data_IF_128425992627
#
_entry.id   IF_128425992627
#
_cell.length_a   1.000
_cell.length_b   1.000
_cell.length_c   1.000
_cell.angle_alpha   90.00
_cell.angle_beta   90.00
_cell.angle_gamma   90.00
#
_symmetry.space_group_name_H-M   'P 1'
#
loop_
_entity.id
_entity.type
_entity.pdbx_description
1 polymer ?
#
# COMPACT_ATOMS: atom_id res chain seq x y z
N UNK A 1 -23.37 -13.87 -10.64
CA UNK A 1 -22.45 -13.19 -10.15
C UNK A 1 -22.09 -13.61 -8.39
N UNK A 2 -23.09 -14.77 -7.69
CA UNK A 2 -22.83 -14.82 -6.58
C UNK A 2 -21.73 -15.66 -6.21
N UNK A 3 -21.72 -16.69 -7.18
CA UNK A 3 -20.59 -17.51 -6.93
C UNK A 3 -19.02 -16.60 -6.83
N UNK A 4 -18.73 -16.05 -7.62
CA UNK A 4 -17.43 -15.21 -7.60
C UNK A 4 -17.19 -14.04 -6.16
N UNK A 5 -18.45 -13.70 -5.89
CA UNK A 5 -17.72 -13.14 -4.64
C UNK A 5 -17.30 -13.79 -3.27
N UNK A 6 -18.67 -14.86 -3.45
CA UNK A 6 -18.23 -16.05 -2.37
C UNK A 6 -16.58 -16.72 -2.46
N UNK A 7 -16.18 -16.73 -3.55
CA UNK A 7 -15.11 -17.37 -4.12
C UNK A 7 -13.31 -16.15 -3.66
N UNK A 8 -14.31 -14.71 -4.02
CA UNK A 8 -13.13 -14.08 -3.28
C UNK A 8 -13.05 -13.58 -1.93
N UNK A 9 -14.38 -14.05 -1.23
CA UNK A 9 -14.43 -13.40 0.34
C UNK A 9 -13.65 -15.01 0.69
N UNK A 10 -14.36 -15.87 0.05
CA UNK A 10 -13.24 -16.86 1.21
C UNK A 10 -11.72 -16.87 1.04
N UNK A 11 -11.54 -16.36 -0.32
CA UNK A 11 -9.44 -15.86 -0.70
C UNK A 11 -9.31 -14.83 0.41
N UNK A 12 -10.03 -13.81 0.45
CA UNK A 12 -9.56 -12.53 1.39
C UNK A 12 -9.39 -13.17 2.75
N UNK A 13 -10.56 -14.47 3.49
CA UNK A 13 -11.11 -14.35 4.71
C UNK A 13 -9.81 -15.50 5.42
N UNK A 14 -9.60 -16.11 4.10
CA UNK A 14 -8.15 -16.91 4.66
C UNK A 14 -6.44 -16.10 4.42
N UNK A 15 -6.22 -15.11 4.22
CA UNK A 15 -5.20 -14.49 4.67
C UNK A 15 -4.88 -13.27 5.64
N UNK A 16 -3.45 -13.03 6.03
CA UNK A 16 -3.71 -12.62 7.57
C UNK A 16 -3.89 -10.55 7.05
N UNK A 17 -3.47 -10.35 5.58
CA UNK A 17 -2.72 -9.30 5.27
C UNK A 17 -3.44 -8.77 3.91
N UNK A 18 -3.74 -7.76 2.89
CA UNK A 18 -3.68 -7.21 1.72
C UNK A 18 -2.35 -6.65 0.97
N UNK A 19 -1.96 -7.39 0.35
CA UNK A 19 -0.93 -6.49 -0.09
C UNK A 19 -1.39 -6.16 -1.59
N UNK A 20 -0.86 -4.88 -2.33
CA UNK A 20 -1.18 -5.03 -3.66
C UNK A 20 0.44 -3.88 -4.28
N UNK A 21 -0.08 -4.30 -5.10
CA UNK A 21 1.78 -3.12 -5.96
C UNK A 21 0.99 -2.89 -7.32
N UNK A 22 0.70 -1.59 -7.42
CA UNK A 22 0.18 -1.25 -8.51
C UNK A 22 0.75 0.14 -9.07
N UNK A 23 1.53 -0.45 -10.32
CA UNK A 23 2.00 0.48 -11.38
C UNK A 23 1.16 1.78 -12.11
N UNK A 24 1.25 2.39 -11.47
CA UNK A 24 0.53 4.62 -12.12
C UNK A 24 1.32 5.15 -13.36
N UNK A 25 1.11 5.75 -13.83
CA UNK A 25 1.45 6.73 -14.42
C UNK A 25 2.95 7.13 -14.48
N UNK A 26 3.75 6.63 -15.14
CA UNK A 26 4.98 7.38 -15.33
C UNK A 26 5.28 8.38 -15.65
N UNK A 27 4.50 9.66 -16.38
CA UNK A 27 4.54 10.81 -16.09
C UNK A 27 3.49 11.82 -15.40
N UNK A 28 4.22 12.63 -14.91
CA UNK A 28 3.07 13.82 -14.28
C UNK A 28 2.11 14.29 -15.42
N UNK A 29 1.15 13.78 -14.76
CA UNK A 29 -0.59 14.11 -15.00
C UNK A 29 -1.25 15.18 -14.09
N UNK A 30 -2.09 16.03 -14.98
CA UNK A 30 -3.19 17.45 -14.58
C UNK A 30 -4.58 16.94 -15.05
N UNK A 31 -4.98 17.13 -14.01
CA UNK A 31 -6.82 16.90 -13.81
C UNK A 31 -7.46 18.25 -14.08
N UNK A 32 -7.92 18.94 -15.00
CA UNK A 32 -8.23 20.35 -15.26
C UNK A 32 -7.78 21.33 -14.80
N UNK A 33 -6.21 21.20 -15.56
CA UNK A 33 -5.49 22.10 -15.97
C UNK A 33 -4.44 21.90 -14.27
N UNK A 34 -5.17 21.36 -12.96
CA UNK A 34 -4.43 21.19 -11.62
C UNK A 34 -3.39 19.62 -11.60
N UNK A 35 -2.28 20.15 -11.34
CA UNK A 35 -1.10 18.96 -11.29
C UNK A 35 -1.52 17.76 -10.57
N UNK A 36 -0.95 16.81 -10.69
CA UNK A 36 -1.60 15.68 -9.35
C UNK A 36 0.01 15.41 -8.80
N UNK A 37 -0.08 15.31 -7.44
CA UNK A 37 1.11 15.30 -6.61
C UNK A 37 1.04 14.15 -6.29
N UNK A 38 0.50 13.40 -6.08
CA UNK A 38 0.44 11.79 -5.52
C UNK A 38 -0.51 10.84 -6.24
N UNK A 39 -0.69 9.93 -6.41
CA UNK A 39 -1.71 8.71 -6.30
C UNK A 39 -2.09 7.80 -5.28
N UNK A 40 -2.93 8.15 -4.67
CA UNK A 40 -3.20 7.04 -3.21
C UNK A 40 -4.57 6.46 -3.84
N UNK A 41 -4.40 4.99 -3.43
CA UNK A 41 -5.65 4.16 -3.32
C UNK A 41 -5.84 3.29 -2.13
N UNK A 42 -7.67 3.44 -2.26
CA UNK A 42 -8.36 2.38 -1.17
C UNK A 42 -8.76 1.46 -1.33
N UNK A 43 -9.07 0.63 -0.46
CA UNK A 43 -10.56 -0.40 -0.69
C UNK A 43 -11.08 -0.06 0.34
N UNK A 44 -12.57 -0.34 0.75
CA UNK A 44 -13.02 -0.61 2.14
C UNK A 44 -14.20 -1.83 1.74
N UNK A 45 -14.73 -2.19 3.39
CA UNK A 45 -15.33 -3.60 3.02
C UNK A 45 -14.00 -4.80 3.08
N UNK A 46 -12.79 -5.00 3.40
CA UNK A 46 -11.95 -5.71 3.47
C UNK A 46 -12.06 -6.79 4.73
N UNK A 47 -11.90 -7.39 5.44
CA UNK A 47 -12.04 -8.85 5.96
C UNK A 47 -10.48 -8.56 6.72
N UNK A 48 -9.88 -7.97 6.24
CA UNK A 48 -8.51 -7.73 7.10
C UNK A 48 -8.40 -6.44 8.26
N UNK A 49 -7.68 -6.76 9.03
CA UNK A 49 -7.54 -5.44 10.25
C UNK A 49 -6.54 -4.68 9.29
N UNK A 50 -5.69 -4.58 8.64
CA UNK A 50 -4.93 -4.25 7.55
C UNK A 50 -4.67 -4.63 6.54
N UNK A 51 -4.56 -3.26 5.38
CA UNK A 51 -4.48 -3.90 4.25
C UNK A 51 -3.32 -2.23 4.03
N UNK A 52 -2.33 -3.06 2.66
CA UNK A 52 -0.97 -1.94 2.03
C UNK A 52 -1.41 -1.86 0.45
N UNK A 53 -1.27 -0.81 0.50
CA UNK A 53 -1.03 -0.24 -1.25
C UNK A 53 -0.10 0.55 -1.78
N UNK A 54 0.44 -0.09 -2.82
CA UNK A 54 1.91 0.18 -3.11
C UNK A 54 1.71 1.25 -4.57
N UNK A 55 1.87 2.61 -4.62
CA UNK A 55 1.83 3.00 -6.23
C UNK A 55 2.93 3.44 -6.67
N UNK A 56 2.98 3.55 -8.29
CA UNK A 56 4.16 4.05 -8.67
C UNK A 56 3.86 5.56 -9.39
N UNK A 57 4.33 5.85 -8.86
CA UNK A 57 4.08 7.80 -9.99
C UNK A 57 5.05 8.42 -9.96
N UNK A 58 5.04 9.23 -11.28
CA UNK A 58 6.24 10.03 -11.84
C UNK A 58 7.23 9.88 -11.20
N UNK A 59 7.80 8.74 -10.88
CA UNK A 59 9.33 8.13 -10.77
C UNK A 59 9.24 7.84 -9.41
N UNK A 60 8.36 8.09 -8.42
CA UNK A 60 8.29 7.79 -6.97
C UNK A 60 7.01 6.48 -6.81
N UNK A 61 7.12 5.97 -5.70
CA UNK A 61 6.65 4.68 -5.11
C UNK A 61 5.96 5.34 -4.10
N UNK A 62 4.72 5.34 -3.50
CA UNK A 62 4.14 5.43 -2.18
C UNK A 62 3.28 4.46 -1.73
N UNK A 63 3.60 4.12 -0.32
CA UNK A 63 3.51 3.41 -0.03
C UNK A 63 2.37 3.85 1.41
N UNK A 64 0.43 3.40 1.33
CA UNK A 64 -0.10 3.43 2.22
C UNK A 64 -0.59 2.29 2.82
N UNK A 65 -0.93 2.53 4.02
CA UNK A 65 -1.17 1.38 4.79
C UNK A 65 -2.64 1.90 5.72
N UNK A 66 -3.73 1.62 5.18
CA UNK A 66 -4.93 1.29 6.32
C UNK A 66 -4.89 0.20 7.22
N UNK A 67 -5.55 0.58 8.18
CA UNK A 67 -5.41 -0.18 9.38
C UNK A 67 -6.47 0.27 10.37
N UNK A 68 -7.31 -1.18 10.63
CA UNK A 68 -8.47 -1.00 11.81
C UNK A 68 -7.71 -1.27 13.20
N UNK A 69 -8.42 0.69 13.67
CA UNK A 69 -7.93 1.07 15.44
C UNK A 69 -8.00 0.53 16.26
N UNK A 70 -9.17 -0.67 16.19
CA UNK A 70 -9.64 -1.44 17.13
C UNK A 70 -8.92 -2.73 17.73
N UNK A 71 -8.38 -2.84 16.25
CA UNK A 71 -7.11 -4.39 16.59
C UNK A 71 -6.06 -3.88 16.68
N UNK A 72 -5.60 -2.78 15.85
CA UNK A 72 -3.80 -2.46 16.05
C UNK A 72 -3.89 -0.84 16.71
N UNK A 73 -3.74 -1.17 17.84
CA UNK A 73 -3.39 0.24 18.73
C UNK A 73 -2.58 1.34 18.37
N UNK A 74 -1.59 0.96 17.88
CA UNK A 74 -0.45 2.11 16.97
C UNK A 74 0.14 2.05 15.87
N UNK A 75 -1.15 2.92 15.11
CA UNK A 75 -0.98 2.55 13.76
C UNK A 75 0.58 3.52 13.35
N UNK A 76 0.28 4.38 13.98
CA UNK A 76 1.84 5.60 13.91
C UNK A 76 3.18 4.78 14.32
N UNK A 77 3.68 4.11 15.04
CA UNK A 77 4.57 3.44 15.66
C UNK A 77 4.50 2.49 14.11
N UNK A 78 3.44 1.42 13.77
CA UNK A 78 3.37 0.20 12.94
C UNK A 78 3.93 1.33 11.38
N UNK A 79 3.45 2.39 11.01
CA UNK A 79 3.86 2.82 9.68
C UNK A 79 5.20 3.37 9.95
N UNK A 80 6.16 3.88 11.01
CA UNK A 80 7.12 4.00 11.09
C UNK A 80 8.88 2.79 11.02
N UNK A 81 7.56 1.70 11.94
CA UNK A 81 8.25 0.30 11.19
C UNK A 81 8.65 0.23 10.04
N UNK A 82 7.61 0.18 9.62
CA UNK A 82 7.87 0.11 8.13
C UNK A 82 9.01 0.67 7.48
N UNK A 83 8.30 2.26 7.52
CA UNK A 83 9.46 3.84 7.57
C UNK A 83 11.00 3.07 7.25
N UNK A 84 11.67 2.83 9.18
CA UNK A 84 12.87 2.40 9.12
C UNK A 84 13.23 1.21 8.24
N UNK A 85 12.33 0.14 8.45
CA UNK A 85 12.66 -1.02 7.77
C UNK A 85 13.08 -0.64 6.19
N UNK A 86 12.39 0.06 5.40
CA UNK A 86 12.56 -0.12 3.91
C UNK A 86 13.95 1.08 3.87
N UNK A 87 14.59 2.10 5.11
CA UNK A 87 15.38 2.94 4.65
C UNK A 87 16.73 1.92 4.99
N UNK A 88 16.43 0.85 6.44
CA UNK A 88 17.61 -0.23 6.31
C UNK A 88 17.80 -0.89 5.35
N UNK A 89 17.07 -0.94 4.81
CA UNK A 89 17.05 -2.15 3.26
C UNK A 89 17.90 -0.95 2.21
N UNK A 90 17.47 0.09 1.79
CA UNK A 90 17.77 1.07 1.10
C UNK A 90 19.64 1.10 1.08
N UNK A 91 20.02 1.09 2.57
CA UNK A 91 21.29 1.59 2.69
C UNK A 91 21.99 0.22 2.85
N UNK A 92 21.91 -0.95 3.11
CA UNK A 92 21.97 -1.91 2.58
C UNK A 92 22.57 -2.35 1.49
N UNK A 93 22.09 -2.20 0.73
CA UNK A 93 22.21 -2.08 -1.08
C UNK A 93 23.05 -0.98 -1.20
N UNK A 94 23.30 -0.25 -0.85
CA UNK A 94 24.42 0.66 -1.07
C UNK A 94 25.69 0.12 -0.65
N UNK A 95 25.44 -0.34 0.29
CA UNK A 95 26.87 -0.78 1.38
C UNK A 95 27.75 -2.27 -0.01
N UNK A 96 26.91 -2.93 -0.44
CA UNK A 96 27.26 -3.77 -1.48
C UNK A 96 27.83 -3.34 -2.20
N UNK A 97 27.37 -1.93 -3.31
CA UNK A 97 28.27 -1.60 -4.28
C UNK A 97 29.33 -1.04 -4.32
N UNK A 98 30.05 -0.74 -2.52
CA UNK A 98 31.46 -0.32 -2.51
C UNK A 98 32.35 -1.69 -1.95
#
# INVERSE_FOLDING_TARGET
>A
MQVGSWCCHRVLCNTSLLISNITGPSEEIAIADNPVLYIKVNISSQPHAMTMHMVSYAGKADLQLMVAKDIIPDPEFLVKCFQDSLAEMKVSIKMNEL
#
